data_IF_836993451490
#
_entry.id   IF_836993451490
#
_cell.length_a   1.000
_cell.length_b   1.000
_cell.length_c   1.000
_cell.angle_alpha   90.00
_cell.angle_beta   90.00
_cell.angle_gamma   90.00
#
_symmetry.space_group_name_H-M   'P 1'
#
loop_
_entity.id
_entity.type
_entity.pdbx_description
1 polymer ?
#
# COMPACT_ATOMS: atom_id res chain seq x y z
N UNK A 1 -10.95 17.53 -2.14
CA UNK A 1 -11.84 18.61 -3.16
C UNK A 1 -10.71 19.70 -2.49
N UNK A 2 -10.42 20.70 -3.57
CA UNK A 2 -9.71 22.15 -3.95
C UNK A 2 -10.66 22.99 -2.66
N UNK A 3 -9.96 24.22 -1.58
CA UNK A 3 -10.49 24.82 -0.96
C UNK A 3 -11.65 26.00 -2.03
N UNK A 4 -11.03 26.10 -2.80
CA UNK A 4 -12.04 26.63 -3.88
C UNK A 4 -13.63 26.19 -4.00
N UNK A 5 -13.46 24.78 -4.20
CA UNK A 5 -15.12 24.23 -4.23
C UNK A 5 -15.53 24.31 -3.25
N UNK A 6 -15.13 24.15 -2.11
CA UNK A 6 -16.17 24.77 -0.93
C UNK A 6 -15.92 25.89 -0.45
N UNK A 7 -15.63 26.95 -1.14
CA UNK A 7 -16.18 28.95 -0.70
C UNK A 7 -17.22 28.93 -2.12
N UNK A 8 -16.88 28.34 -3.44
CA UNK A 8 -17.93 28.25 -4.20
C UNK A 8 -19.18 27.47 -3.94
N UNK A 9 -19.20 26.72 -3.09
CA UNK A 9 -20.61 26.14 -2.69
C UNK A 9 -20.84 26.92 -1.50
N UNK A 10 -20.13 27.61 -0.65
CA UNK A 10 -20.50 28.20 0.54
C UNK A 10 -21.39 30.05 -0.21
N UNK A 11 -20.54 30.03 -0.62
CA UNK A 11 -21.25 31.89 -1.82
C UNK A 11 -22.50 31.34 -2.86
N UNK A 12 -22.48 29.95 -3.35
CA UNK A 12 -23.69 29.65 -3.92
C UNK A 12 -24.92 29.41 -3.34
N UNK A 13 -24.56 28.73 -1.94
CA UNK A 13 -26.06 28.49 -1.27
C UNK A 13 -26.23 29.62 -0.32
N UNK A 14 -25.22 30.92 0.09
CA UNK A 14 -25.87 31.78 0.29
C UNK A 14 -26.87 32.88 -1.00
N UNK A 15 -26.50 32.99 -2.09
CA UNK A 15 -27.05 33.34 -2.89
C UNK A 15 -28.60 32.99 -3.37
N UNK A 16 -28.55 31.32 -3.20
CA UNK A 16 -29.37 30.54 -3.20
C UNK A 16 -30.61 31.15 -2.38
N UNK A 17 -30.67 31.46 -0.97
CA UNK A 17 -31.24 32.06 0.15
C UNK A 17 -31.82 33.41 -0.41
N UNK A 18 -31.20 34.19 -1.51
CA UNK A 18 -31.88 35.24 -1.74
C UNK A 18 -33.12 35.73 -2.38
N UNK A 19 -34.02 34.74 -3.03
CA UNK A 19 -35.28 34.22 -3.60
C UNK A 19 -36.22 34.01 -2.18
N UNK A 20 -35.58 33.61 -1.64
CA UNK A 20 -36.58 32.93 -0.14
C UNK A 20 -36.26 34.23 1.08
N UNK A 21 -35.41 35.11 0.76
CA UNK A 21 -35.73 35.94 2.47
C UNK A 21 -36.14 37.23 1.32
N UNK A 22 -35.83 37.38 0.27
CA UNK A 22 -36.42 38.85 -0.34
C UNK A 22 -37.37 38.71 -1.14
N UNK A 23 -37.15 37.68 -2.04
CA UNK A 23 -38.41 37.54 -3.29
C UNK A 23 -39.90 36.93 -2.74
N UNK A 24 -39.47 35.81 -1.88
CA UNK A 24 -40.96 35.14 -1.22
C UNK A 24 -42.00 36.19 -0.48
N UNK A 25 -41.09 37.16 0.51
CA UNK A 25 -42.19 38.11 1.22
C UNK A 25 -42.34 39.62 0.32
N UNK A 26 -41.24 39.54 -0.93
CA UNK A 26 -41.96 40.58 -1.43
C UNK A 26 -43.50 39.99 -2.63
N UNK A 27 -43.05 39.54 -2.65
CA UNK A 27 -44.20 38.33 -4.08
C UNK A 27 -45.67 38.30 -2.81
N UNK A 28 -45.42 37.75 -1.65
CA UNK A 28 -46.48 38.10 -0.93
C UNK A 28 -47.14 39.35 -0.41
N UNK A 29 -46.00 40.27 0.24
CA UNK A 29 -46.64 41.47 0.23
C UNK A 29 -47.42 42.03 -1.03
N UNK A 30 -46.64 41.63 -1.97
CA UNK A 30 -47.99 42.40 -3.30
C UNK A 30 -48.55 41.61 -3.85
N UNK A 31 -49.64 40.24 -2.89
CA UNK A 31 -50.43 39.60 -3.27
C UNK A 31 -50.58 39.06 -4.02
N UNK A 32 -49.55 38.70 -5.12
CA UNK A 32 -49.41 37.85 -6.02
C UNK A 32 -49.25 36.41 -6.37
N UNK A 33 -49.30 35.95 -4.73
CA UNK A 33 -49.45 34.27 -3.70
C UNK A 33 -50.04 34.42 -2.17
N UNK A 34 -50.83 33.08 -2.73
CA UNK A 34 -51.35 32.89 -1.28
C UNK A 34 -50.55 32.39 -0.31
N UNK A 35 -51.01 32.51 0.57
CA UNK A 35 -49.62 32.24 2.25
C UNK A 35 -49.73 30.71 1.96
N UNK A 36 -50.52 29.77 1.58
CA UNK A 36 -50.46 28.66 1.25
C UNK A 36 -48.74 28.46 0.14
N UNK A 37 -48.72 28.95 -0.72
CA UNK A 37 -47.97 29.12 -1.90
C UNK A 37 -46.79 29.42 -1.24
N UNK A 38 -46.91 30.57 -0.65
CA UNK A 38 -45.54 30.98 0.46
C UNK A 38 -45.01 29.71 1.10
N UNK A 39 -45.82 29.41 2.17
CA UNK A 39 -45.42 27.96 3.24
C UNK A 39 -44.53 26.84 2.28
N UNK A 40 -45.36 25.92 1.33
CA UNK A 40 -44.83 25.20 0.21
C UNK A 40 -43.60 25.42 -0.02
N UNK A 41 -43.19 26.87 -1.15
CA UNK A 41 -42.21 27.08 -1.62
C UNK A 41 -41.05 27.23 -0.37
N UNK A 42 -41.37 27.97 0.66
CA UNK A 42 -40.52 28.04 1.48
C UNK A 42 -39.85 26.92 2.64
N UNK A 43 -40.98 25.91 2.59
CA UNK A 43 -40.18 24.39 2.75
C UNK A 43 -39.38 23.54 1.76
N UNK A 44 -39.90 23.46 0.59
CA UNK A 44 -38.75 23.24 -0.29
C UNK A 44 -37.50 23.60 -0.58
N UNK A 45 -37.53 25.11 -0.72
CA UNK A 45 -36.27 25.48 -0.10
C UNK A 45 -35.15 25.75 0.97
N UNK A 46 -36.02 25.23 2.18
CA UNK A 46 -35.07 25.39 3.73
C UNK A 46 -34.61 23.33 3.31
N UNK A 47 -35.58 22.67 2.68
CA UNK A 47 -34.73 21.08 1.95
C UNK A 47 -33.76 21.02 1.62
N UNK A 48 -33.54 21.86 0.51
CA UNK A 48 -32.57 22.25 -0.62
C UNK A 48 -31.15 22.95 0.23
N UNK A 49 -31.54 23.77 0.85
CA UNK A 49 -30.68 24.46 2.03
C UNK A 49 -30.08 23.47 2.46
N UNK A 50 -30.69 23.22 3.19
CA UNK A 50 -30.34 21.76 4.25
C UNK A 50 -29.67 20.61 3.77
N UNK A 51 -30.00 20.38 2.44
CA UNK A 51 -29.08 19.41 1.74
C UNK A 51 -27.65 20.02 1.33
N UNK A 52 -27.38 20.75 0.95
CA UNK A 52 -26.49 21.76 0.53
C UNK A 52 -25.71 21.93 1.75
N UNK A 53 -25.57 22.22 2.93
CA UNK A 53 -25.09 22.21 3.88
C UNK A 53 -24.58 21.37 4.57
N UNK A 54 -25.69 20.06 4.75
CA UNK A 54 -25.20 18.83 5.69
C UNK A 54 -24.68 17.93 4.43
N UNK A 55 -25.13 17.68 2.90
CA UNK A 55 -24.80 16.75 2.32
C UNK A 55 -23.12 16.93 1.84
N UNK A 56 -22.47 17.86 2.14
CA UNK A 56 -21.11 18.07 2.27
C UNK A 56 -20.28 17.39 3.13
N UNK A 57 -20.63 17.38 4.26
CA UNK A 57 -19.87 16.03 5.17
C UNK A 57 -20.66 14.72 4.72
N UNK A 58 -21.47 14.04 4.15
CA UNK A 58 -21.78 12.84 4.16
C UNK A 58 -21.46 12.55 2.57
N UNK A 59 -20.97 13.23 1.74
CA UNK A 59 -19.54 12.63 0.80
C UNK A 59 -18.52 12.95 1.40
N UNK A 60 -18.25 13.86 1.97
CA UNK A 60 -16.77 13.89 2.91
C UNK A 60 -16.45 12.61 3.53
N UNK A 61 -17.50 12.26 3.98
CA UNK A 61 -17.50 10.26 5.05
C UNK A 61 -17.25 9.60 4.23
N UNK A 62 -17.51 9.39 3.04
CA UNK A 62 -17.78 8.48 1.63
C UNK A 62 -16.34 7.97 1.05
N UNK A 63 -15.92 9.64 0.67
CA UNK A 63 -14.46 9.72 0.09
C UNK A 63 -13.03 9.47 1.39
N UNK A 64 -13.56 9.42 2.65
CA UNK A 64 -12.71 9.16 3.73
C UNK A 64 -12.60 7.64 3.46
N UNK A 65 -13.84 7.07 3.42
CA UNK A 65 -13.91 5.65 3.27
C UNK A 65 -12.99 4.62 2.74
N UNK A 66 -13.58 5.61 1.21
CA UNK A 66 -12.76 4.67 -0.38
C UNK A 66 -11.50 5.10 -0.15
N UNK A 67 -10.65 6.28 0.14
CA UNK A 67 -9.06 6.10 0.75
C UNK A 67 -9.05 5.14 1.76
N UNK A 68 -9.20 5.32 2.68
CA UNK A 68 -9.18 4.39 3.88
C UNK A 68 -8.66 2.99 2.81
N UNK A 69 -10.16 2.57 2.25
CA UNK A 69 -9.83 0.65 1.61
C UNK A 69 -8.88 1.00 0.45
N UNK A 70 -8.80 2.02 0.00
CA UNK A 70 -7.21 1.97 -1.29
C UNK A 70 -6.14 1.52 -0.53
N UNK A 71 -6.04 2.20 0.32
CA UNK A 71 -5.12 2.17 1.47
C UNK A 71 -4.45 0.94 2.32
N UNK A 72 -5.68 0.12 2.44
CA UNK A 72 -5.78 -1.13 3.06
C UNK A 72 -5.18 -2.03 2.04
N UNK A 73 -6.04 -2.01 0.86
CA UNK A 73 -5.71 -2.70 -0.44
C UNK A 73 -4.17 -2.63 -0.76
N UNK A 74 -3.52 -1.60 -0.68
CA UNK A 74 -2.05 -1.24 -1.27
C UNK A 74 -1.48 -2.02 -0.07
N UNK A 75 -1.31 -1.94 1.01
CA UNK A 75 -0.86 -2.74 2.02
C UNK A 75 -0.71 -4.12 1.65
N UNK A 76 -2.42 -4.74 1.79
CA UNK A 76 -2.31 -5.94 1.57
C UNK A 76 -1.36 -6.67 0.05
N UNK A 77 -1.50 -5.50 -0.58
CA UNK A 77 -1.04 -6.55 -2.42
C UNK A 77 0.59 -6.11 -1.68
N UNK A 78 1.20 -5.07 -1.11
CA UNK A 78 2.77 -5.22 -0.91
C UNK A 78 3.14 -6.18 -0.16
N UNK A 79 1.97 -6.67 0.89
CA UNK A 79 2.59 -7.65 1.69
C UNK A 79 2.70 -8.67 1.27
N UNK A 80 1.63 -8.91 -0.09
CA UNK A 80 1.38 -10.47 -0.66
C UNK A 80 2.54 -10.14 -1.53
N UNK A 81 3.41 -9.49 -2.30
CA UNK A 81 4.64 -9.08 -3.08
C UNK A 81 5.97 -9.92 -2.78
N UNK A 82 5.62 -9.42 -1.24
CA UNK A 82 7.02 -9.59 -0.48
C UNK A 82 6.57 -11.06 0.07
N UNK A 83 5.77 -11.71 0.22
CA UNK A 83 6.12 -13.09 1.17
C UNK A 83 6.33 -13.85 -0.29
N UNK A 84 5.66 -13.36 -1.71
CA UNK A 84 5.64 -14.18 -2.80
C UNK A 84 7.25 -14.02 -3.03
N UNK A 85 8.05 -12.74 -2.89
CA UNK A 85 9.36 -12.77 -2.89
C UNK A 85 10.53 -13.86 -2.03
N UNK A 86 9.94 -13.35 -1.05
CA UNK A 86 10.32 -14.83 0.60
C UNK A 86 10.35 -15.88 -0.25
N UNK A 87 9.21 -16.09 -0.70
CA UNK A 87 8.94 -17.80 -1.12
C UNK A 87 9.98 -17.94 -1.98
N UNK A 88 10.04 -17.57 -3.50
CA UNK A 88 11.08 -17.79 -4.55
C UNK A 88 12.35 -17.50 -4.13
N UNK A 89 12.97 -16.82 -3.02
CA UNK A 89 13.79 -17.13 -2.70
C UNK A 89 14.52 -18.26 -1.53
N UNK A 90 13.40 -18.92 -0.38
CA UNK A 90 13.28 -19.85 -0.09
C UNK A 90 13.73 -20.78 -1.18
N UNK A 91 12.76 -21.12 -2.20
CA UNK A 91 12.95 -22.09 -3.39
C UNK A 91 14.46 -21.96 -3.88
N UNK A 92 14.68 -21.09 -4.50
CA UNK A 92 16.76 -20.81 -5.16
C UNK A 92 17.45 -21.33 -3.70
N UNK A 93 17.49 -21.22 -2.59
CA UNK A 93 18.47 -21.29 -1.09
C UNK A 93 17.76 -22.79 -1.81
N UNK A 94 16.81 -23.48 -1.63
CA UNK A 94 16.37 -25.19 -1.52
C UNK A 94 16.89 -25.86 -2.36
N UNK A 95 17.13 -25.26 -3.57
CA UNK A 95 17.32 -25.54 -4.84
C UNK A 95 19.03 -26.01 -4.85
N UNK A 96 19.79 -24.90 -4.30
CA UNK A 96 21.11 -24.76 -4.56
C UNK A 96 21.73 -25.88 -3.04
N UNK A 97 20.95 -25.70 -2.17
CA UNK A 97 21.00 -27.05 -0.96
C UNK A 97 21.22 -27.92 -1.60
N UNK A 98 20.54 -28.45 -2.29
CA UNK A 98 19.95 -29.60 -2.66
C UNK A 98 20.77 -30.17 -3.64
N UNK A 99 21.50 -29.27 -4.80
CA UNK A 99 22.69 -29.29 -5.67
C UNK A 99 24.01 -29.99 -5.22
N UNK A 100 23.89 -29.17 -3.74
CA UNK A 100 24.97 -29.13 -3.55
C UNK A 100 25.32 -30.44 -2.81
N UNK A 101 23.94 -30.88 -2.15
CA UNK A 101 24.05 -32.04 -1.39
C UNK A 101 24.33 -33.12 -2.40
N UNK A 102 23.46 -33.25 -3.14
CA UNK A 102 24.04 -34.28 -4.85
C UNK A 102 25.00 -34.57 -5.02
N UNK A 103 25.52 -33.05 -4.91
CA UNK A 103 27.43 -33.06 -5.75
C UNK A 103 28.41 -33.87 -4.52
N UNK A 104 27.93 -33.14 -3.33
CA UNK A 104 28.70 -34.05 -1.78
C UNK A 104 28.64 -35.74 -2.07
N UNK A 105 27.38 -35.90 -2.89
CA UNK A 105 27.49 -37.63 -2.21
C UNK A 105 27.70 -38.27 -3.81
N UNK A 106 27.97 -37.22 -4.76
CA UNK A 106 28.14 -38.24 -6.09
C UNK A 106 29.76 -38.03 -5.87
N UNK A 107 30.57 -36.87 -5.18
CA UNK A 107 31.97 -36.65 -5.43
C UNK A 107 32.37 -37.15 -4.39
N UNK A 108 33.43 -37.81 -4.93
CA UNK A 108 34.43 -38.62 -3.38
C UNK A 108 35.42 -37.06 -2.89
N UNK A 109 35.51 -36.55 -2.03
CA UNK A 109 36.36 -35.77 -1.88
C UNK A 109 37.98 -36.09 -2.13
N UNK A 110 38.06 -37.18 -2.25
CA UNK A 110 39.37 -37.77 -2.85
C UNK A 110 39.64 -37.99 -4.33
N UNK A 111 38.53 -37.62 -5.07
CA UNK A 111 38.79 -37.39 -6.64
C UNK A 111 38.08 -36.24 -7.25
N UNK A 112 38.33 -35.26 -6.79
CA UNK A 112 38.17 -34.32 -7.50
C UNK A 112 39.69 -33.31 -7.38
N UNK A 113 39.75 -33.15 -8.69
CA UNK A 113 40.96 -31.84 -9.06
C UNK A 113 40.18 -30.75 -8.79
N UNK A 114 40.98 -29.23 -8.36
CA UNK A 114 40.03 -28.24 -8.16
C UNK A 114 39.81 -27.67 -9.24
N UNK A 115 39.90 -28.21 -10.47
CA UNK A 115 39.55 -28.24 -11.76
C UNK A 115 38.40 -28.43 -12.53
N UNK A 116 37.81 -29.57 -11.64
CA UNK A 116 36.63 -30.21 -12.15
C UNK A 116 35.96 -29.26 -12.51
N UNK A 117 34.50 -29.15 -13.47
CA UNK A 117 33.57 -28.58 -13.24
C UNK A 117 32.50 -29.03 -12.33
N UNK A 118 32.50 -30.10 -11.24
CA UNK A 118 31.75 -30.31 -10.47
C UNK A 118 32.25 -29.36 -9.23
N UNK A 119 33.39 -29.24 -9.34
CA UNK A 119 34.41 -28.52 -7.72
C UNK A 119 33.98 -26.97 -7.75
N UNK A 120 33.75 -26.44 -9.10
CA UNK A 120 33.36 -25.26 -9.45
C UNK A 120 31.91 -24.73 -9.70
N UNK A 121 31.21 -26.18 -10.20
CA UNK A 121 29.90 -25.26 -9.81
C UNK A 121 29.45 -25.59 -8.03
N UNK A 122 30.22 -26.70 -7.51
CA UNK A 122 29.86 -26.58 -5.91
C UNK A 122 30.21 -25.32 -5.42
N UNK A 123 31.48 -24.79 -5.59
CA UNK A 123 32.39 -23.61 -5.32
C UNK A 123 31.26 -22.49 -5.43
N UNK A 124 30.80 -22.35 -6.85
CA UNK A 124 29.63 -21.01 -7.05
C UNK A 124 28.48 -21.18 -6.10
N UNK A 125 28.25 -22.48 -5.91
CA UNK A 125 26.90 -22.60 -5.17
C UNK A 125 26.87 -22.05 -4.17
N UNK A 126 27.92 -22.06 -3.13
CA UNK A 126 28.47 -21.91 -1.78
C UNK A 126 28.90 -20.53 -1.67
N UNK A 127 29.05 -19.85 -2.68
CA UNK A 127 29.59 -18.50 -2.33
C UNK A 127 28.48 -17.63 -2.53
N UNK A 128 26.92 -18.21 -4.02
CA UNK A 128 25.72 -17.90 -4.16
C UNK A 128 24.99 -17.93 -2.39
N UNK A 129 24.80 -18.95 -1.80
CA UNK A 129 24.46 -19.41 -0.56
C UNK A 129 25.04 -18.29 0.74
N UNK A 130 26.79 -17.85 0.61
CA UNK A 130 27.21 -17.38 1.62
C UNK A 130 26.87 -15.84 1.50
N UNK A 131 26.48 -15.58 0.50
CA UNK A 131 26.02 -14.06 0.28
C UNK A 131 24.66 -14.25 -0.18
N UNK A 132 23.72 -15.00 0.05
CA UNK A 132 22.73 -14.84 0.61
C UNK A 132 22.51 -14.99 2.11
N UNK A 133 23.01 -15.25 3.08
CA UNK A 133 23.49 -15.24 4.33
C UNK A 133 24.24 -14.33 5.12
N UNK A 134 24.91 -13.82 4.30
CA UNK A 134 24.96 -12.85 4.98
C UNK A 134 26.22 -11.87 3.63
N UNK A 135 25.14 -10.81 3.19
CA UNK A 135 25.53 -10.11 1.94
C UNK A 135 26.45 -8.95 2.31
N UNK A 136 26.79 -8.57 3.84
CA UNK A 136 28.08 -7.69 4.05
C UNK A 136 29.33 -8.76 4.06
N UNK A 137 30.44 -8.14 3.91
CA UNK A 137 31.78 -9.04 2.82
C UNK A 137 32.66 -9.03 4.27
N UNK A 138 32.75 -8.23 5.17
CA UNK A 138 33.49 -7.53 6.34
C UNK A 138 32.59 -9.21 6.84
N UNK A 139 31.88 -9.14 7.37
CA UNK A 139 30.92 -10.35 8.16
C UNK A 139 31.13 -11.61 7.76
N UNK A 140 30.43 -11.54 6.61
CA UNK A 140 31.17 -13.00 5.62
C UNK A 140 32.56 -13.85 5.84
N UNK A 141 33.50 -12.78 5.39
CA UNK A 141 34.95 -13.16 5.87
C UNK A 141 35.30 -13.73 7.54
N UNK A 142 34.49 -12.60 8.22
CA UNK A 142 34.32 -13.08 10.07
C UNK A 142 34.18 -14.37 10.31
N UNK A 143 32.65 -14.87 9.68
CA UNK A 143 32.31 -16.37 9.42
C UNK A 143 32.84 -17.24 9.17
N UNK A 144 33.23 -17.17 8.14
CA UNK A 144 34.23 -17.85 7.53
C UNK A 144 35.64 -18.39 8.09
N UNK A 145 36.36 -17.43 8.94
CA UNK A 145 37.38 -17.67 9.68
C UNK A 145 36.90 -18.45 10.48
N UNK A 146 35.42 -17.96 11.43
CA UNK A 146 34.90 -18.84 12.15
C UNK A 146 35.29 -20.34 12.13
N UNK A 147 34.24 -20.31 10.70
CA UNK A 147 33.65 -21.84 10.41
C UNK A 147 35.27 -22.91 10.33
N UNK A 148 36.24 -22.21 9.65
CA UNK A 148 37.67 -22.39 9.62
C UNK A 148 38.29 -22.96 10.68
N UNK A 149 38.42 -22.14 12.19
CA UNK A 149 38.45 -22.71 13.56
C UNK A 149 38.00 -23.75 13.81
N UNK A 150 36.88 -24.03 13.29
CA UNK A 150 36.01 -25.00 14.33
C UNK A 150 36.19 -26.69 13.49
N UNK A 151 36.78 -26.16 11.58
CA UNK A 151 37.40 -27.25 11.19
C UNK A 151 38.68 -27.73 11.95
N UNK A 152 39.74 -26.68 11.97
CA UNK A 152 41.26 -27.12 12.78
C UNK A 152 41.09 -27.80 14.24
N UNK A 153 40.76 -26.94 14.65
CA UNK A 153 39.69 -27.75 16.21
C UNK A 153 40.76 -27.03 17.12
N UNK A 154 40.94 -26.61 18.54
CA UNK A 154 41.66 -26.04 19.04
C UNK A 154 43.20 -26.62 19.13
N UNK A 155 44.54 -25.82 18.93
CA UNK A 155 45.81 -26.92 18.71
C UNK A 155 46.04 -27.30 20.50
#
# INVERSE_FOLDING_TARGET
MSDASQQVARRVGYLILAPLVIGLPTALFAKEIDIQVFTAVAVLWLLVALFLIIGHESISEITFWKASIKTDAAAAKKAREEAEKIRDQIREVSRVVVENNYLISCVSPLASSKESAATQHFQANMDALSNFVEPDETRAIEWRERLRELYHGPR
#
